data_IF_884916957338
#
_entry.id   IF_884916957338
#
_cell.length_a   1.000
_cell.length_b   1.000
_cell.length_c   1.000
_cell.angle_alpha   90.00
_cell.angle_beta   90.00
_cell.angle_gamma   90.00
#
_symmetry.space_group_name_H-M   'P 1'
#
loop_
_entity.id
_entity.type
_entity.pdbx_description
1 polymer ?
#
# COMPACT_ATOMS: atom_id res chain seq x y z
N UNK A 1 -8.07 25.28 -72.46
CA UNK A 1 -8.92 25.70 -71.04
C UNK A 1 -10.07 24.37 -71.36
N UNK A 2 -9.68 23.78 -69.65
CA UNK A 2 -10.39 22.92 -69.33
C UNK A 2 -10.36 22.72 -68.03
N UNK A 3 -11.46 22.80 -67.16
CA UNK A 3 -11.71 22.91 -65.64
C UNK A 3 -11.50 21.74 -65.34
N UNK A 4 -10.27 21.89 -63.99
CA UNK A 4 -10.63 20.64 -62.90
C UNK A 4 -11.62 21.00 -61.55
N UNK A 5 -12.05 20.47 -62.05
CA UNK A 5 -13.10 20.22 -60.85
C UNK A 5 -12.60 19.40 -59.70
N UNK A 6 -12.77 19.46 -58.50
CA UNK A 6 -12.05 19.38 -57.24
C UNK A 6 -13.36 19.00 -56.33
N UNK A 7 -13.88 17.36 -56.48
CA UNK A 7 -15.10 17.14 -55.36
C UNK A 7 -14.32 17.55 -53.97
N UNK A 8 -15.27 17.62 -53.62
CA UNK A 8 -15.48 18.33 -51.66
C UNK A 8 -16.02 16.87 -51.09
N UNK A 9 -14.89 16.52 -50.09
CA UNK A 9 -15.56 15.72 -48.77
C UNK A 9 -16.86 15.09 -48.35
N UNK A 10 -16.22 13.93 -48.59
CA UNK A 10 -17.47 12.71 -47.60
C UNK A 10 -16.30 12.08 -46.94
N UNK A 11 -16.21 12.20 -45.11
CA UNK A 11 -16.13 11.24 -44.09
C UNK A 11 -16.91 11.13 -43.38
N UNK A 12 -16.81 9.29 -43.16
CA UNK A 12 -16.50 9.01 -42.04
C UNK A 12 -15.53 8.07 -41.35
N UNK A 13 -14.21 8.21 -41.32
CA UNK A 13 -13.02 7.11 -40.76
C UNK A 13 -13.50 6.73 -39.68
N UNK A 14 -13.81 5.16 -39.61
CA UNK A 14 -14.26 4.39 -38.75
C UNK A 14 -13.44 4.01 -38.33
N UNK A 15 -12.59 4.21 -37.67
CA UNK A 15 -11.03 3.53 -37.09
C UNK A 15 -12.28 3.11 -36.11
N UNK A 16 -12.06 1.90 -36.16
CA UNK A 16 -12.55 0.91 -35.21
C UNK A 16 -11.09 0.73 -34.23
N UNK A 17 -11.05 1.46 -33.19
CA UNK A 17 -10.07 1.33 -32.18
C UNK A 17 -10.48 -0.32 -31.99
N UNK A 18 -9.71 -1.00 -32.44
CA UNK A 18 -9.13 -2.67 -31.42
C UNK A 18 -8.80 -2.56 -30.46
N UNK A 19 -9.74 -2.39 -29.72
CA UNK A 19 -9.17 -2.04 -27.81
C UNK A 19 -7.95 -3.50 -28.19
N UNK A 20 -7.22 -2.74 -28.27
CA UNK A 20 -5.84 -4.11 -27.58
C UNK A 20 -6.08 -4.53 -26.31
N UNK A 21 -6.55 -5.77 -26.36
CA UNK A 21 -6.20 -6.64 -24.92
C UNK A 21 -5.44 -5.96 -24.21
N UNK A 22 -5.66 -5.27 -23.10
CA UNK A 22 -4.04 -4.91 -21.98
C UNK A 22 -3.43 -6.46 -21.92
N UNK A 23 -2.25 -6.10 -22.84
CA UNK A 23 -1.42 -7.41 -22.56
C UNK A 23 -1.21 -7.52 -20.81
N UNK A 24 -1.27 -9.25 -20.49
CA UNK A 24 -0.70 -9.28 -19.10
C UNK A 24 0.78 -8.33 -19.14
N UNK A 25 0.75 -7.96 -18.29
CA UNK A 25 1.71 -7.00 -17.80
C UNK A 25 3.00 -8.37 -16.97
N UNK A 26 4.07 -8.69 -17.87
CA UNK A 26 4.73 -9.67 -17.41
C UNK A 26 4.99 -9.51 -15.67
N UNK A 27 4.88 -10.40 -14.65
CA UNK A 27 4.57 -10.35 -13.60
C UNK A 27 6.13 -11.15 -12.96
N UNK A 28 7.22 -10.58 -12.86
CA UNK A 28 8.63 -10.90 -12.09
C UNK A 28 8.45 -11.26 -11.16
N UNK A 29 9.34 -12.21 -10.80
CA UNK A 29 9.57 -12.80 -9.59
C UNK A 29 9.37 -12.08 -8.22
N UNK A 30 8.60 -12.12 -7.23
CA UNK A 30 8.60 -11.23 -6.32
C UNK A 30 9.56 -10.75 -5.31
N UNK A 31 10.97 -11.94 -5.56
CA UNK A 31 11.86 -11.06 -4.73
C UNK A 31 13.07 -10.44 -5.92
N UNK A 32 12.62 -10.66 -6.95
CA UNK A 32 13.22 -9.92 -8.14
C UNK A 32 12.70 -8.01 -7.81
N UNK A 33 11.14 -8.04 -7.72
CA UNK A 33 10.28 -6.72 -7.49
C UNK A 33 11.15 -6.49 -6.01
N UNK A 34 11.21 -7.13 -5.22
CA UNK A 34 11.84 -6.57 -4.01
C UNK A 34 13.37 -5.80 -4.01
N UNK A 35 14.10 -6.49 -5.01
CA UNK A 35 15.43 -5.80 -5.08
C UNK A 35 15.28 -4.55 -6.01
N UNK A 36 14.23 -4.75 -6.93
CA UNK A 36 13.58 -3.37 -7.74
C UNK A 36 13.32 -1.73 -7.20
N UNK A 37 12.98 -1.84 -6.05
CA UNK A 37 11.86 -1.72 -4.78
C UNK A 37 13.09 -0.94 -4.14
N UNK A 38 13.58 -1.94 -3.59
CA UNK A 38 15.53 -1.18 -2.58
C UNK A 38 15.97 -0.47 -3.68
N UNK A 39 16.17 -0.95 -4.62
CA UNK A 39 17.07 0.08 -6.16
C UNK A 39 16.29 1.59 -6.26
N UNK A 40 15.26 1.30 -6.39
CA UNK A 40 14.63 2.65 -6.84
C UNK A 40 14.79 4.01 -5.02
N UNK A 41 14.21 2.79 -4.16
CA UNK A 41 14.35 4.03 -2.53
C UNK A 41 16.19 4.27 -2.84
N UNK A 42 17.24 3.64 -2.90
CA UNK A 42 18.58 3.79 -2.99
C UNK A 42 18.52 4.99 -4.16
N UNK A 43 18.31 4.85 -5.44
CA UNK A 43 18.29 6.34 -6.68
C UNK A 43 18.03 7.23 -5.99
N UNK A 44 17.18 7.46 -4.70
CA UNK A 44 16.83 8.87 -4.12
C UNK A 44 17.58 9.95 -3.43
N UNK A 45 19.22 8.99 -3.03
CA UNK A 45 20.34 9.38 -2.70
C UNK A 45 19.28 10.00 -0.91
N UNK A 46 18.74 9.05 -0.43
CA UNK A 46 18.28 9.07 1.15
C UNK A 46 18.67 7.97 1.75
N UNK A 47 19.10 8.64 3.11
CA UNK A 47 19.45 7.69 3.68
C UNK A 47 18.31 6.09 3.92
N UNK A 48 18.69 5.16 3.51
CA UNK A 48 17.63 3.93 3.69
C UNK A 48 18.34 2.72 4.65
N UNK A 49 17.14 2.58 5.71
CA UNK A 49 17.57 1.31 6.69
C UNK A 49 16.42 0.51 6.55
N UNK A 50 16.34 -0.48 7.08
CA UNK A 50 15.86 -1.45 6.79
C UNK A 50 15.95 -2.47 8.30
N UNK A 51 14.84 -2.83 8.88
CA UNK A 51 15.04 -3.80 9.97
C UNK A 51 14.60 -4.42 10.05
N UNK A 52 14.59 -6.31 10.54
CA UNK A 52 14.46 -7.57 10.00
C UNK A 52 12.97 -7.43 10.37
N UNK A 53 12.38 -7.92 8.93
CA UNK A 53 10.59 -8.97 9.13
C UNK A 53 10.85 -8.90 10.36
N UNK A 54 9.49 -8.91 11.35
CA UNK A 54 9.18 -9.84 12.56
C UNK A 54 7.77 -10.41 11.75
N UNK A 55 7.47 -11.19 12.45
CA UNK A 55 6.39 -12.04 12.15
C UNK A 55 5.46 -12.40 13.73
N UNK A 56 4.33 -12.82 13.06
CA UNK A 56 3.46 -13.29 14.67
C UNK A 56 2.59 -14.17 14.42
N UNK A 57 2.29 -15.26 15.50
CA UNK A 57 1.88 -16.16 15.50
C UNK A 57 -0.18 -15.11 15.91
N UNK A 58 0.18 -14.33 16.90
CA UNK A 58 -1.33 -13.73 17.53
C UNK A 58 -1.70 -12.17 17.43
N UNK A 59 -0.77 -11.25 16.60
CA UNK A 59 -0.37 -9.97 16.53
C UNK A 59 0.07 -9.24 17.82
N UNK A 60 0.33 -10.25 18.73
CA UNK A 60 0.83 -9.48 20.11
C UNK A 60 2.33 -9.53 20.41
N UNK A 61 2.85 -11.00 20.14
CA UNK A 61 4.27 -11.35 19.39
C UNK A 61 5.06 -11.36 18.53
N UNK A 62 6.02 -10.80 18.55
CA UNK A 62 6.97 -9.88 17.63
C UNK A 62 8.02 -11.10 17.31
N UNK A 63 8.61 -11.43 16.27
CA UNK A 63 10.08 -12.55 16.04
C UNK A 63 10.55 -12.33 15.06
N UNK A 64 11.74 -11.86 14.90
CA UNK A 64 12.41 -11.79 13.69
C UNK A 64 12.72 -13.44 12.44
N UNK A 65 12.48 -14.26 13.50
CA UNK A 65 12.50 -16.05 12.81
C UNK A 65 11.47 -16.93 12.79
N UNK A 66 10.92 -17.20 11.94
CA UNK A 66 9.54 -17.99 11.81
C UNK A 66 10.19 -19.42 11.78
N UNK A 67 9.98 -20.11 12.30
CA UNK A 67 10.45 -21.62 12.11
C UNK A 67 8.98 -22.51 12.26
N UNK A 68 7.70 -22.02 12.29
CA UNK A 68 6.59 -22.92 12.52
C UNK A 68 6.41 -23.49 11.12
N UNK A 69 5.43 -24.84 10.96
CA UNK A 69 5.25 -25.00 9.97
C UNK A 69 4.13 -24.33 9.04
N UNK A 70 3.07 -24.12 10.31
CA UNK A 70 2.04 -23.46 9.98
C UNK A 70 2.45 -21.60 9.54
N UNK A 71 2.07 -20.98 8.60
CA UNK A 71 2.12 -19.95 7.97
C UNK A 71 1.52 -18.57 9.46
N UNK A 72 2.80 -17.70 9.53
CA UNK A 72 2.57 -16.48 10.54
C UNK A 72 0.77 -16.15 10.56
N UNK A 73 0.65 -15.62 10.94
CA UNK A 73 -1.03 -14.91 11.29
C UNK A 73 -0.20 -13.34 10.24
N UNK A 74 0.69 -12.72 10.85
CA UNK A 74 1.00 -11.77 9.89
C UNK A 74 2.73 -11.39 9.92
N UNK A 75 2.60 -10.53 9.54
CA UNK A 75 4.34 -9.30 9.67
C UNK A 75 4.54 -8.52 9.34
N UNK A 76 5.70 -7.79 10.09
CA UNK A 76 5.87 -6.14 9.86
C UNK A 76 6.78 -5.67 9.70
N UNK A 77 7.15 -5.27 9.09
CA UNK A 77 8.33 -4.41 7.96
C UNK A 77 8.29 -2.86 8.52
N UNK A 78 9.38 -2.44 9.10
CA UNK A 78 10.25 -1.29 9.17
C UNK A 78 11.38 -0.48 8.79
N UNK A 79 11.05 0.33 7.83
CA UNK A 79 11.53 1.33 7.11
C UNK A 79 12.11 2.45 7.50
N UNK A 80 13.35 3.25 7.45
CA UNK A 80 13.33 4.31 7.93
C UNK A 80 14.39 5.04 7.03
N UNK A 81 13.73 6.06 6.20
CA UNK A 81 13.92 7.30 5.42
C UNK A 81 14.44 8.54 5.91
N UNK A 82 15.92 8.57 5.96
CA UNK A 82 16.70 9.95 6.75
C UNK A 82 15.99 9.90 8.40
N UNK A 83 15.71 8.39 8.84
CA UNK A 83 15.67 8.85 10.25
C UNK A 83 13.99 8.79 10.24
N UNK A 84 13.11 8.72 9.10
CA UNK A 84 11.98 9.11 9.56
C UNK A 84 11.06 7.04 9.32
N UNK A 85 10.51 6.69 10.16
CA UNK A 85 10.43 5.80 10.53
C UNK A 85 9.09 5.48 9.63
N UNK A 86 8.99 4.06 8.75
CA UNK A 86 7.49 3.97 8.47
C UNK A 86 7.16 2.33 8.82
N UNK A 87 6.43 2.16 9.51
CA UNK A 87 6.05 1.00 9.75
C UNK A 87 4.73 0.43 9.24
N UNK A 88 4.89 -0.92 8.46
CA UNK A 88 3.79 -1.51 7.67
C UNK A 88 3.66 -3.11 8.26
N UNK A 89 1.99 -3.15 8.74
CA UNK A 89 1.58 -4.71 8.88
C UNK A 89 0.86 -5.71 7.89
N UNK A 90 0.78 -6.47 7.51
CA UNK A 90 -0.20 -7.40 6.94
C UNK A 90 0.00 -8.55 7.46
N UNK A 91 -1.56 -8.94 7.08
CA UNK A 91 -2.10 -10.35 7.73
C UNK A 91 -1.56 -11.29 6.53
N UNK A 92 -1.01 -12.38 6.65
CA UNK A 92 -0.97 -13.59 5.82
C UNK A 92 -1.94 -13.90 4.66
N UNK A 93 -3.44 -13.74 5.28
CA UNK A 93 -4.25 -13.86 4.47
C UNK A 93 -4.29 -12.46 3.30
N UNK A 94 -4.05 -11.88 3.56
CA UNK A 94 -4.51 -10.77 2.63
C UNK A 94 -3.03 -10.24 1.91
N UNK A 95 -2.10 -11.22 1.79
CA UNK A 95 -0.97 -11.62 1.27
C UNK A 95 -0.60 -12.49 -0.15
N UNK A 96 -1.59 -13.48 -0.06
CA UNK A 96 -1.98 -14.41 -1.43
C UNK A 96 -2.49 -14.34 -2.48
N UNK A 97 -1.74 -14.86 -3.50
CA UNK A 97 -2.41 -14.56 -4.33
C UNK A 97 -3.67 -14.63 -4.94
N UNK A 98 -4.30 -13.81 -5.54
CA UNK A 98 -5.33 -14.72 -6.51
C UNK A 98 -5.18 -15.73 -7.27
N UNK A 99 -6.49 -16.79 -6.94
CA UNK A 99 -6.15 -18.19 -7.43
C UNK A 99 -6.01 -17.95 -8.98
N UNK A 100 -6.36 -17.17 -9.88
CA UNK A 100 -6.26 -16.80 -11.11
C UNK A 100 -5.01 -16.30 -11.19
N UNK A 101 -4.20 -15.90 -10.67
CA UNK A 101 -2.66 -15.01 -11.25
C UNK A 101 -2.02 -16.25 -11.63
N UNK A 102 -0.84 -15.75 -12.67
CA UNK A 102 -0.73 -16.95 -13.27
C UNK A 102 0.94 -15.78 -13.51
N UNK A 103 2.11 -16.80 -13.37
CA UNK A 103 3.20 -16.47 -14.07
C UNK A 103 3.43 -15.90 -15.58
N UNK A 104 4.54 -15.40 -15.82
CA UNK A 104 4.78 -15.23 -17.44
C UNK A 104 5.23 -17.08 -18.10
N UNK A 105 5.71 -17.69 -17.49
CA UNK A 105 5.87 -19.04 -17.69
C UNK A 105 4.25 -19.86 -17.28
N UNK A 106 3.35 -19.58 -17.07
CA UNK A 106 1.66 -19.67 -17.17
C UNK A 106 1.75 -20.56 -15.43
N UNK A 107 2.84 -20.60 -14.68
CA UNK A 107 2.28 -21.11 -13.35
C UNK A 107 1.76 -20.48 -12.81
N UNK A 108 1.18 -21.12 -11.64
CA UNK A 108 0.18 -20.08 -11.00
C UNK A 108 0.77 -19.67 -9.79
N UNK A 109 0.71 -18.18 -9.22
CA UNK A 109 1.24 -17.20 -8.41
C UNK A 109 1.37 -17.88 -6.78
N UNK A 110 -0.03 -18.75 -6.58
CA UNK A 110 0.11 -19.65 -5.46
C UNK A 110 1.14 -20.69 -5.12
N UNK A 111 0.86 -21.35 -6.15
CA UNK A 111 1.97 -22.59 -6.21
C UNK A 111 3.39 -21.91 -5.93
N UNK A 112 3.96 -20.97 -6.61
CA UNK A 112 5.03 -20.28 -6.11
C UNK A 112 5.02 -19.90 -4.87
N UNK A 113 4.03 -18.90 -4.13
CA UNK A 113 4.52 -18.83 -3.12
C UNK A 113 4.18 -19.83 -1.95
N UNK A 114 3.51 -20.67 -2.43
CA UNK A 114 3.35 -21.91 -1.30
C UNK A 114 4.90 -22.61 -0.99
N UNK A 115 5.37 -22.68 -2.30
CA UNK A 115 6.90 -23.09 -2.44
C UNK A 115 7.69 -22.58 -0.84
N UNK A 116 7.77 -21.00 -0.72
CA UNK A 116 8.38 -20.17 -0.24
C UNK A 116 8.39 -19.11 0.80
N UNK A 117 7.01 -19.90 1.76
CA UNK A 117 5.59 -18.94 2.37
C UNK A 117 6.64 -17.90 3.20
N UNK A 118 7.12 -18.30 3.84
CA UNK A 118 7.42 -16.91 4.71
C UNK A 118 8.63 -16.17 4.03
N UNK A 119 9.60 -16.27 2.47
CA UNK A 119 10.38 -15.22 1.95
C UNK A 119 9.14 -14.53 1.11
N UNK A 120 8.05 -15.14 0.45
CA UNK A 120 7.46 -14.00 -0.15
C UNK A 120 6.63 -13.62 0.71
N UNK A 121 6.29 -13.41 1.80
CA UNK A 121 5.54 -12.96 3.01
C UNK A 121 6.61 -11.84 3.54
N UNK A 122 7.80 -12.32 3.59
CA UNK A 122 8.79 -11.07 3.93
C UNK A 122 9.18 -10.11 2.52
N UNK A 123 8.69 -10.17 1.69
CA UNK A 123 9.25 -9.32 0.88
C UNK A 123 8.45 -8.55 0.03
N UNK A 124 6.86 -9.32 0.44
CA UNK A 124 5.44 -8.88 0.66
C UNK A 124 5.55 -7.40 1.06
N UNK A 125 5.64 -8.06 2.37
CA UNK A 125 5.49 -6.52 3.43
C UNK A 125 6.61 -5.43 3.73
N UNK A 126 7.70 -6.09 3.22
CA UNK A 126 8.60 -5.35 2.91
C UNK A 126 8.59 -4.14 1.80
N UNK A 127 7.72 -4.41 0.26
CA UNK A 127 7.85 -3.88 -0.75
C UNK A 127 6.52 -3.18 -0.05
N UNK A 128 5.55 -3.22 0.83
CA UNK A 128 4.67 -2.31 0.72
C UNK A 128 4.99 -1.07 2.05
N UNK A 129 6.32 -1.35 3.13
CA UNK A 129 6.71 -1.03 3.91
C UNK A 129 7.29 0.47 2.63
N UNK A 130 8.23 -0.25 1.68
CA UNK A 130 9.34 0.34 1.09
C UNK A 130 8.29 1.92 0.05
N UNK A 131 6.93 0.79 -0.19
CA UNK A 131 6.28 2.08 -1.32
C UNK A 131 5.49 3.30 -0.57
N UNK A 132 5.03 2.78 0.97
CA UNK A 132 4.67 3.93 1.86
C UNK A 132 6.23 4.78 2.29
N UNK A 133 7.07 4.09 2.48
CA UNK A 133 8.25 5.00 3.23
C UNK A 133 8.75 6.18 1.60
N UNK A 134 8.69 5.58 0.47
CA UNK A 134 9.10 6.14 -0.71
C UNK A 134 7.91 6.82 -1.67
N UNK A 135 6.54 6.78 -1.44
CA UNK A 135 5.51 7.38 -2.37
C UNK A 135 6.29 8.77 -3.29
N UNK A 136 6.66 8.50 -3.31
CA UNK A 136 7.61 9.86 -4.67
C UNK A 136 8.09 9.09 -6.11
N UNK A 137 8.90 8.30 -5.43
CA UNK A 137 9.44 7.62 -6.24
C UNK A 137 8.78 5.82 -6.88
N UNK A 138 8.03 5.20 -5.80
CA UNK A 138 7.62 4.16 -5.32
C UNK A 138 5.83 3.85 -5.64
N UNK A 139 5.71 4.93 -4.61
CA UNK A 139 3.82 4.83 -4.42
C UNK A 139 2.65 4.43 -5.79
N UNK A 140 3.81 5.11 -6.69
CA UNK A 140 2.62 4.74 -7.98
C UNK A 140 2.61 3.29 -9.11
N UNK A 141 3.59 2.51 -8.23
CA UNK A 141 4.19 0.94 -8.37
C UNK A 141 2.62 0.07 -8.28
N UNK A 142 2.16 -0.66 -9.25
CA UNK A 142 1.10 -1.74 -8.48
C UNK A 142 1.75 -2.84 -7.74
N UNK A 143 1.13 -2.94 -6.58
CA UNK A 143 1.82 -4.11 -6.45
C UNK A 143 0.43 -5.30 -6.97
N UNK A 144 1.08 -6.43 -7.57
CA UNK A 144 0.30 -7.35 -8.56
C UNK A 144 -0.12 -7.95 -7.59
N UNK A 145 -1.55 -8.28 -8.11
CA UNK A 145 -2.75 -9.59 -7.64
C UNK A 145 -3.68 -9.04 -6.53
N UNK A 146 -3.86 -7.62 -6.66
CA UNK A 146 -4.91 -7.09 -5.67
C UNK A 146 -6.11 -6.11 -6.85
N UNK A 147 -7.30 -6.30 -6.75
CA UNK A 147 -8.50 -5.31 -7.92
C UNK A 147 -8.11 -4.56 -7.24
N UNK A 148 -8.11 -3.15 -8.20
CA UNK A 148 -7.92 -1.93 -8.47
C UNK A 148 -9.34 -1.45 -7.47
N UNK A 149 -9.22 -1.41 -6.78
CA UNK A 149 -9.85 -0.03 -6.16
C UNK A 149 -9.58 1.45 -6.84
N UNK A 150 -10.70 1.66 -7.87
CA UNK A 150 -10.60 2.98 -8.55
C UNK A 150 -9.98 3.92 -7.49
N UNK A 151 -8.62 4.08 -7.32
CA UNK A 151 -8.61 6.15 -7.00
C UNK A 151 -9.99 6.80 -7.55
N UNK A 152 -10.57 7.45 -6.35
CA UNK A 152 -11.82 8.50 -6.80
C UNK A 152 -10.68 9.50 -7.25
N UNK A 153 -10.29 9.89 -8.72
CA UNK A 153 -9.88 11.02 -8.81
C UNK A 153 -10.36 12.10 -8.55
N UNK A 154 -9.01 12.68 -7.41
CA UNK A 154 -9.53 14.30 -6.84
C UNK A 154 -9.76 15.26 -7.68
N UNK A 155 -11.21 15.55 -7.96
CA UNK A 155 -11.91 16.24 -8.70
C UNK A 155 -10.96 17.38 -8.95
N UNK A 156 -10.43 17.79 -10.34
CA UNK A 156 -9.66 18.60 -10.94
C UNK A 156 -9.91 20.32 -10.06
N UNK A 157 -8.91 20.45 -9.52
CA UNK A 157 -9.02 22.10 -9.03
C UNK A 157 -9.71 23.08 -9.90
N UNK A 158 -11.26 23.38 -9.58
CA UNK A 158 -11.98 23.92 -10.37
C UNK A 158 -13.59 23.41 -10.84
N UNK A 159 -13.35 22.11 -10.99
CA UNK A 159 -14.56 21.64 -11.18
C UNK A 159 -15.81 21.42 -9.97
N UNK A 160 -16.82 22.32 -10.07
CA UNK A 160 -18.16 22.43 -9.17
C UNK A 160 -18.19 20.73 -8.68
N UNK A 161 -18.28 20.47 -7.65
CA UNK A 161 -18.84 19.52 -6.91
C UNK A 161 -20.53 18.80 -7.68
N UNK A 162 -20.20 17.61 -7.93
CA UNK A 162 -21.47 17.34 -8.38
C UNK A 162 -22.75 17.73 -7.48
N UNK A 163 -24.09 18.12 -7.65
CA UNK A 163 -24.68 19.03 -6.83
C UNK A 163 -25.66 17.92 -5.85
N UNK A 164 -25.38 17.46 -4.66
CA UNK A 164 -26.20 16.56 -4.06
C UNK A 164 -27.37 17.04 -4.29
N UNK A 165 -28.42 16.21 -5.02
CA UNK A 165 -29.88 16.31 -5.04
C UNK A 165 -30.44 16.42 -3.33
N UNK A 166 -32.18 16.75 -3.33
CA UNK A 166 -32.28 16.64 -1.94
C UNK A 166 -32.70 15.12 -1.61
N UNK A 167 -32.91 14.16 -2.60
CA UNK A 167 -32.90 12.67 -2.45
C UNK A 167 -31.87 12.47 -2.14
N UNK A 168 -31.09 12.62 -2.49
CA UNK A 168 -29.20 12.12 -2.10
C UNK A 168 -29.17 12.21 -0.22
N UNK A 169 -29.30 13.87 0.17
CA UNK A 169 -29.04 14.24 1.31
C UNK A 169 -30.04 13.16 2.53
N UNK A 170 -31.53 13.37 1.45
CA UNK A 170 -32.10 12.60 2.43
C UNK A 170 -32.23 11.16 2.50
N UNK A 171 -31.36 10.51 1.79
CA UNK A 171 -30.96 9.14 2.02
C UNK A 171 -29.84 8.91 2.64
N UNK A 172 -28.93 9.76 2.64
CA UNK A 172 -28.02 9.70 4.02
C UNK A 172 -28.19 10.10 5.01
N UNK A 173 -29.10 10.90 5.35
CA UNK A 173 -29.86 11.14 6.96
C UNK A 173 -30.81 10.21 6.99
N UNK A 174 -31.53 9.14 6.72
CA UNK A 174 -32.30 7.73 6.89
C UNK A 174 -31.08 7.13 7.06
N UNK A 175 -30.22 6.65 5.97
CA UNK A 175 -28.78 6.11 6.60
C UNK A 175 -28.43 6.28 7.81
N UNK A 176 -28.12 7.88 8.03
CA UNK A 176 -27.48 7.92 9.59
C UNK A 176 -28.42 7.61 10.87
N UNK A 177 -30.04 7.83 10.67
CA UNK A 177 -30.46 7.65 11.22
C UNK A 177 -30.84 5.97 11.79
N UNK A 178 -30.56 5.47 10.49
CA UNK A 178 -30.98 4.04 10.85
C UNK A 178 -28.95 3.25 11.44
N UNK A 179 -28.63 3.93 11.64
CA UNK A 179 -27.24 3.38 12.58
C UNK A 179 -27.36 3.46 14.22
N UNK A 180 -27.26 2.09 14.63
CA UNK A 180 -27.77 2.05 16.10
C UNK A 180 -26.40 2.77 16.95
N UNK A 181 -26.79 4.20 16.99
CA UNK A 181 -25.20 4.80 18.04
C UNK A 181 -26.14 4.82 19.18
N UNK A 182 -25.32 3.96 19.87
CA UNK A 182 -24.99 3.86 21.45
C UNK A 182 -24.57 5.39 21.96
N UNK A 183 -24.69 6.27 22.47
CA UNK A 183 -24.01 7.31 23.65
C UNK A 183 -22.91 6.39 23.76
N UNK A 184 -21.79 6.84 24.07
CA UNK A 184 -20.56 5.68 24.38
C UNK A 184 -20.96 6.66 26.31
N UNK A 185 -20.87 5.72 27.12
CA UNK A 185 -20.87 6.30 28.35
C UNK A 185 -19.91 6.86 28.68
N UNK A 186 -20.56 7.99 29.05
CA UNK A 186 -19.35 9.64 29.40
C UNK A 186 -18.85 8.55 30.98
N UNK A 187 -17.90 8.14 30.58
CA UNK A 187 -16.35 7.76 31.65
C UNK A 187 -16.19 9.16 32.16
N UNK A 188 -16.48 9.10 33.42
CA UNK A 188 -16.02 10.22 34.54
C UNK A 188 -14.40 10.24 34.79
N UNK A 189 -13.85 11.03 33.95
CA UNK A 189 -12.19 10.77 34.31
C UNK A 189 -11.84 11.15 35.48
N UNK A 190 -11.73 10.31 36.56
CA UNK A 190 -11.23 10.87 37.59
C UNK A 190 -9.97 11.80 37.13
N UNK A 191 -9.88 12.94 37.82
CA UNK A 191 -9.15 13.72 37.68
C UNK A 191 -7.93 13.66 38.77
N UNK A 192 -7.41 12.85 38.56
CA UNK A 192 -5.84 11.90 39.51
C UNK A 192 -4.95 12.83 38.69
N UNK A 193 -3.92 13.54 39.68
CA UNK A 193 -2.67 14.17 38.95
C UNK A 193 -2.04 12.80 37.97
N UNK A 194 -1.78 13.40 37.17
CA UNK A 194 -1.55 12.81 35.92
C UNK A 194 0.43 12.33 36.70
N UNK A 195 0.36 10.89 36.65
CA UNK A 195 1.92 10.25 37.13
C UNK A 195 3.15 10.90 36.26
N UNK A 196 3.91 11.87 36.54
CA UNK A 196 5.03 12.01 35.85
C UNK A 196 6.25 11.07 35.64
N UNK A 197 6.77 11.11 34.62
CA UNK A 197 7.32 9.86 34.36
C UNK A 197 8.72 10.13 34.95
N UNK A 198 9.69 9.57 35.81
CA UNK A 198 11.02 9.71 36.49
C UNK A 198 11.74 10.23 35.23
N UNK A 199 12.59 11.59 35.88
CA UNK A 199 13.70 12.31 35.04
C UNK A 199 14.37 10.90 34.70
N UNK A 200 15.02 11.23 33.24
CA UNK A 200 16.28 10.53 33.17
C UNK A 200 17.26 11.16 33.57
N UNK A 201 18.18 10.32 34.59
CA UNK A 201 19.74 10.53 34.83
C UNK A 201 20.37 10.73 34.28
N UNK A 202 20.69 11.65 33.85
CA UNK A 202 22.03 11.86 32.77
C UNK A 202 23.32 12.14 33.58
N UNK A 203 24.15 11.23 33.42
CA UNK A 203 25.43 11.25 34.55
C UNK A 203 26.50 12.91 34.01
N UNK A 204 26.60 13.73 35.27
CA UNK A 204 27.51 14.41 34.69
C UNK A 204 29.04 13.97 34.18
N UNK A 205 29.00 14.06 33.15
CA UNK A 205 30.87 13.81 33.00
C UNK A 205 31.68 14.78 33.83
N UNK A 206 32.39 14.41 34.57
CA UNK A 206 33.42 15.18 35.68
C UNK A 206 34.46 15.08 34.21
N UNK A 207 34.70 16.66 33.79
CA UNK A 207 36.02 16.99 33.39
C UNK A 207 36.98 16.66 34.12
N UNK A 208 38.18 16.17 33.66
CA UNK A 208 39.75 15.60 34.32
C UNK A 208 40.38 16.40 33.46
N UNK A 209 41.10 17.38 33.72
CA UNK A 209 42.18 17.76 33.34
C UNK A 209 43.14 17.07 33.95
N UNK A 210 43.99 16.64 33.04
CA UNK A 210 45.81 16.65 33.41
C UNK A 210 46.65 16.25 31.98
#
# INVERSE_FOLDING_TARGET
MTDIALPTDDRPSRIRRTVTPTAPIPVDDVAQTLAEYTRVALSTGARLEIDPVEFTADGVVWVPLWLNEEPPAGARATVRRDGVETIVIRRWVEALPGEEALTDTGRRWQDIWLENQTERFESYVLRAALARAYPDVIGDRFDMGKPRVPRLTEPAEGEPAPPVTPEQAAEVDEAVAALPWEPAPVARIPSGPVPHPPSAHIPRLHGGSA
#
